data_IF_585424491921
#
_entry.id   IF_585424491921
#
_cell.length_a   1.000
_cell.length_b   1.000
_cell.length_c   1.000
_cell.angle_alpha   90.00
_cell.angle_beta   90.00
_cell.angle_gamma   90.00
#
_symmetry.space_group_name_H-M   'P 1'
#
loop_
_entity.id
_entity.type
_entity.pdbx_description
1 polymer ?
#
# COMPACT_ATOMS: atom_id res chain seq x y z
N UNK A 1 20.84 -5.11 19.83
CA UNK A 1 19.38 -4.47 19.87
C UNK A 1 19.04 -4.70 18.73
N UNK A 2 17.43 -5.27 18.62
CA UNK A 2 16.91 -5.91 16.99
C UNK A 2 16.82 -4.93 16.36
N UNK A 3 16.80 -4.93 15.04
CA UNK A 3 16.95 -3.91 13.34
C UNK A 3 15.54 -3.54 13.77
N UNK A 4 14.41 -2.66 14.35
CA UNK A 4 13.59 -2.20 13.93
C UNK A 4 13.22 -2.19 12.78
N UNK A 5 13.09 -3.39 12.08
CA UNK A 5 12.64 -3.31 10.58
C UNK A 5 11.67 -2.16 10.48
N UNK A 6 11.22 -1.69 9.73
CA UNK A 6 10.34 -0.33 9.67
C UNK A 6 9.01 -1.32 8.67
N UNK A 7 8.65 -2.35 9.17
CA UNK A 7 7.65 -2.95 8.40
C UNK A 7 6.60 -2.01 8.12
N UNK A 8 6.92 -1.71 6.47
CA UNK A 8 5.92 -1.17 5.52
C UNK A 8 4.64 -1.51 5.91
N UNK A 9 3.20 -1.32 6.86
CA UNK A 9 2.83 -1.97 6.97
C UNK A 9 1.42 -0.78 6.59
N UNK A 10 -0.17 -1.63 6.06
CA UNK A 10 -1.12 -0.80 5.61
C UNK A 10 -1.08 0.38 6.47
N UNK A 11 -0.85 0.44 7.93
CA UNK A 11 -1.22 1.84 8.74
C UNK A 11 -0.16 2.81 7.96
N UNK A 12 1.50 2.60 7.71
CA UNK A 12 2.40 3.47 7.27
C UNK A 12 2.16 4.22 6.29
N UNK A 13 1.62 3.04 5.33
CA UNK A 13 0.84 3.06 3.86
C UNK A 13 0.20 4.34 4.06
N UNK A 14 -1.45 4.15 4.76
CA UNK A 14 -2.43 5.28 5.22
C UNK A 14 -1.95 6.35 5.07
N UNK A 15 -1.47 5.85 6.49
CA UNK A 15 -0.57 7.20 6.53
C UNK A 15 0.47 8.16 5.86
N UNK A 16 0.90 7.37 5.02
CA UNK A 16 1.99 8.52 3.99
C UNK A 16 1.28 8.74 2.75
N UNK A 17 0.32 8.12 2.33
CA UNK A 17 -1.01 8.47 1.60
C UNK A 17 -1.76 9.62 2.24
N UNK A 18 -2.08 10.07 3.23
CA UNK A 18 -2.80 10.97 4.55
C UNK A 18 -3.95 10.45 3.94
N UNK A 19 -4.60 8.92 4.01
CA UNK A 19 -6.13 8.54 4.42
C UNK A 19 -6.02 8.09 5.58
N UNK A 20 -7.30 7.33 5.85
CA UNK A 20 -7.86 6.82 6.99
C UNK A 20 -7.36 5.41 6.67
N UNK A 21 -6.58 4.90 7.81
CA UNK A 21 -6.41 3.04 7.81
C UNK A 21 -7.58 2.25 7.10
N UNK A 22 -8.64 2.68 7.79
CA UNK A 22 -10.15 1.81 7.70
C UNK A 22 -10.34 2.30 6.22
N UNK A 23 -9.92 3.10 5.76
CA UNK A 23 -10.46 3.76 4.37
C UNK A 23 -9.72 2.74 3.16
N UNK A 24 -8.53 2.65 4.00
CA UNK A 24 -7.46 1.79 2.96
C UNK A 24 -7.69 0.67 2.87
N UNK A 25 -8.44 -0.28 4.29
CA UNK A 25 -8.85 -1.31 4.32
C UNK A 25 -10.28 -1.80 3.55
N UNK A 26 -11.07 -0.55 3.45
CA UNK A 26 -12.17 -0.75 2.67
C UNK A 26 -12.06 -0.81 1.01
N UNK A 27 -10.97 0.00 0.45
CA UNK A 27 -10.73 -0.25 -0.54
C UNK A 27 -9.69 -1.74 -1.00
N UNK A 28 -9.04 -2.28 -0.53
CA UNK A 28 -8.35 -3.01 -0.45
C UNK A 28 -8.92 -4.37 -0.48
N UNK A 29 -10.40 -4.37 0.48
CA UNK A 29 -11.38 -5.39 0.70
C UNK A 29 -12.43 -5.37 -0.45
N UNK A 30 -12.73 -3.79 -1.32
CA UNK A 30 -13.56 -4.25 -3.00
C UNK A 30 -14.76 -3.39 -1.97
N UNK A 31 -14.90 -3.42 -0.50
CA UNK A 31 -16.26 -2.16 -0.12
C UNK A 31 -16.42 -1.12 -0.47
N UNK A 32 -15.10 -0.35 -0.78
CA UNK A 32 -15.53 1.01 -1.61
C UNK A 32 -14.21 1.28 -2.68
N UNK A 33 -14.97 2.13 -3.98
CA UNK A 33 -13.87 2.38 -5.19
C UNK A 33 -12.49 2.94 -4.62
N UNK A 34 -11.42 3.15 -4.89
CA UNK A 34 -10.84 4.15 -4.69
C UNK A 34 -10.94 5.45 -5.46
N UNK A 35 -11.13 6.37 -4.98
CA UNK A 35 -11.34 7.60 -5.40
C UNK A 35 -9.98 8.23 -6.38
N UNK A 36 -9.68 8.84 -7.40
CA UNK A 36 -8.80 9.24 -8.56
C UNK A 36 -7.72 9.66 -7.53
N UNK A 37 -7.89 10.67 -7.07
CA UNK A 37 -7.13 11.31 -5.99
C UNK A 37 -6.17 10.72 -5.08
N UNK A 38 -6.85 9.66 -4.70
CA UNK A 38 -6.19 9.08 -3.54
C UNK A 38 -5.57 7.91 -4.27
N UNK A 39 -5.89 7.30 -5.25
CA UNK A 39 -4.98 7.00 -5.94
C UNK A 39 -3.48 7.23 -6.86
N UNK A 40 -3.20 8.58 -6.95
CA UNK A 40 -2.51 9.22 -7.08
C UNK A 40 -1.12 8.95 -5.66
N UNK A 41 -1.85 9.39 -4.62
CA UNK A 41 -1.18 9.53 -3.46
C UNK A 41 -0.81 8.05 -3.25
N UNK A 42 -1.67 6.57 -3.52
CA UNK A 42 -0.82 5.51 -3.12
C UNK A 42 0.34 5.10 -4.13
N UNK A 43 -0.30 5.33 -5.47
CA UNK A 43 1.04 5.53 -6.61
C UNK A 43 2.46 5.57 -5.92
N UNK A 44 2.05 7.21 -5.20
CA UNK A 44 3.45 8.02 -5.11
C UNK A 44 4.34 6.91 -3.91
N UNK A 45 3.75 6.82 -2.89
CA UNK A 45 3.28 6.16 -1.84
C UNK A 45 4.31 4.33 -1.63
N UNK A 46 3.53 3.85 -2.62
CA UNK A 46 3.40 2.38 -2.90
C UNK A 46 4.17 1.91 -4.25
N UNK A 47 4.25 2.88 -5.60
CA UNK A 47 4.68 2.18 -6.43
C UNK A 47 3.90 1.76 -7.63
N UNK A 48 2.38 1.15 -6.90
CA UNK A 48 1.28 0.63 -7.30
C UNK A 48 0.87 1.42 -8.22
N UNK A 49 0.56 1.17 -9.04
CA UNK A 49 -0.12 1.94 -10.20
C UNK A 49 -1.53 2.60 -9.88
N UNK A 50 -1.66 3.72 -10.44
CA UNK A 50 -3.16 4.61 -9.83
C UNK A 50 -4.60 3.67 -10.84
N UNK A 51 -4.01 3.09 -11.96
CA UNK A 51 -4.92 2.31 -13.07
C UNK A 51 -5.30 1.01 -11.57
N UNK A 52 -4.50 0.54 -11.12
CA UNK A 52 -4.41 -0.90 -10.68
C UNK A 52 -5.80 -0.32 -9.34
N UNK A 53 -5.48 0.87 -8.63
CA UNK A 53 -6.17 1.00 -7.66
C UNK A 53 -7.81 1.50 -8.16
N UNK A 54 -8.16 1.82 -9.42
CA UNK A 54 -8.75 2.95 -9.59
C UNK A 54 -10.24 1.70 -10.08
N UNK A 55 -9.36 1.00 -11.16
CA UNK A 55 -9.57 -0.25 -11.76
C UNK A 55 -9.17 -2.02 -11.51
N UNK A 56 -8.51 -1.96 -10.78
CA UNK A 56 -8.24 -3.03 -10.17
C UNK A 56 -8.77 -3.87 -9.99
N UNK A 57 -9.07 -5.56 -9.42
CA UNK A 57 -10.08 -6.47 -8.75
C UNK A 57 -9.43 -5.98 -7.54
N UNK A 58 -9.96 -6.42 -6.09
CA UNK A 58 -10.16 -6.31 -4.89
C UNK A 58 -8.70 -7.50 -4.71
N UNK A 59 -8.68 -8.78 -5.48
CA UNK A 59 -7.46 -9.57 -5.46
C UNK A 59 -6.34 -9.00 -5.67
N UNK A 60 -6.25 -7.95 -7.30
CA UNK A 60 -4.83 -7.23 -7.75
C UNK A 60 -4.68 -6.24 -6.90
N UNK A 61 -5.44 -5.98 -6.17
CA UNK A 61 -4.66 -4.49 -5.14
C UNK A 61 -4.44 -5.13 -4.15
N UNK A 62 -4.97 -6.30 -3.18
CA UNK A 62 -4.12 -7.32 -2.03
C UNK A 62 -3.39 -7.60 -2.33
N UNK A 63 -2.78 -8.16 -3.89
CA UNK A 63 -1.70 -8.94 -3.97
C UNK A 63 -0.78 -8.15 -4.03
N UNK A 64 -0.83 -6.69 -4.81
CA UNK A 64 -0.06 -5.67 -5.28
C UNK A 64 0.69 -5.11 -3.70
N UNK A 65 -0.75 -4.84 -2.50
CA UNK A 65 0.10 -4.08 -1.67
C UNK A 65 0.44 -5.20 -0.23
N UNK A 66 0.13 -6.15 -0.42
CA UNK A 66 0.95 -7.79 0.12
C UNK A 66 2.79 -7.68 -0.87
N UNK A 67 2.75 -7.64 -1.56
CA UNK A 67 4.23 -7.39 -2.26
C UNK A 67 4.77 -6.42 -2.01
N UNK A 68 4.05 -4.95 -1.64
CA UNK A 68 4.70 -3.84 -0.87
C UNK A 68 5.32 -3.82 0.34
N UNK A 69 3.94 -4.60 1.25
CA UNK A 69 4.60 -5.09 2.41
C UNK A 69 5.68 -5.69 2.81
N UNK A 70 5.39 -7.18 1.72
CA UNK A 70 6.69 -8.10 2.22
C UNK A 70 7.66 -7.03 1.33
N UNK A 71 8.18 -6.59 0.54
CA UNK A 71 9.66 -6.21 -0.22
C UNK A 71 10.36 -5.60 1.09
N UNK A 72 9.76 -4.92 1.76
CA UNK A 72 10.69 -4.11 2.84
C UNK A 72 11.31 -5.10 3.71
N UNK A 73 11.36 -6.62 3.61
CA UNK A 73 11.80 -7.39 4.44
C UNK A 73 13.12 -7.59 3.54
N UNK A 74 13.35 -7.12 2.10
CA UNK A 74 14.86 -7.50 1.67
C UNK A 74 15.53 -6.37 1.25
N UNK A 75 15.73 -5.38 1.53
CA UNK A 75 16.53 -3.70 1.79
C UNK A 75 17.81 -4.41 2.93
N UNK A 76 18.26 -5.50 2.36
CA UNK A 76 19.61 -5.61 3.38
C UNK A 76 20.46 -5.70 2.16
N UNK A 77 21.39 -4.93 1.07
CA UNK A 77 22.41 -4.90 0.98
C UNK A 77 23.53 -3.36 1.93
N UNK A 78 24.02 -4.02 2.46
CA UNK A 78 25.07 -2.52 3.07
C UNK A 78 26.53 -3.38 2.70
N UNK A 79 26.93 -2.41 1.48
CA UNK A 79 28.63 -2.80 1.31
C UNK A 79 29.32 -2.60 2.15
#
# INVERSE_FOLDING_TARGET
MKPIKKRFTQKEIARQAQIGPDFLSHIIHGDRPCPRKVAVRLEAVTGISRVTWVWGTPEEIRHAVQQVCAHDSRHVHHD
#
